data_IF_190899100795
#
_entry.id   IF_190899100795
#
_cell.length_a   1.000
_cell.length_b   1.000
_cell.length_c   1.000
_cell.angle_alpha   90.00
_cell.angle_beta   90.00
_cell.angle_gamma   90.00
#
_symmetry.space_group_name_H-M   'P 1'
#
loop_
_entity.id
_entity.type
_entity.pdbx_description
1 polymer ?
#
# COMPACT_ATOMS: atom_id res chain seq x y z
N UNK A 1 10.53 48.13 10.22
CA UNK A 1 8.95 47.66 9.99
C UNK A 1 9.74 46.79 8.51
N UNK A 2 9.33 45.40 9.01
CA UNK A 2 9.06 44.17 8.43
C UNK A 2 8.05 44.31 7.55
N UNK A 3 8.10 44.49 5.81
CA UNK A 3 7.12 44.14 4.93
C UNK A 3 6.65 42.78 4.95
N UNK A 4 5.68 42.59 5.68
CA UNK A 4 4.16 41.20 5.58
C UNK A 4 3.96 40.80 4.24
N UNK A 5 5.11 39.87 3.25
CA UNK A 5 4.48 39.47 2.29
C UNK A 5 3.35 39.11 2.60
N UNK A 6 2.27 39.47 1.67
CA UNK A 6 0.83 39.08 1.34
C UNK A 6 1.05 37.70 0.53
N UNK A 7 0.65 36.80 1.37
CA UNK A 7 0.51 35.18 0.45
C UNK A 7 -0.70 35.43 -0.01
N UNK A 8 -0.46 34.92 -1.20
CA UNK A 8 -1.67 35.39 -2.67
C UNK A 8 -2.32 34.01 -1.74
N UNK A 9 -3.81 34.16 -1.08
CA UNK A 9 -4.21 33.16 -0.79
C UNK A 9 -5.15 32.30 -2.32
N UNK A 10 -4.72 31.59 -2.86
CA UNK A 10 -5.17 30.81 -3.98
C UNK A 10 -6.28 30.01 -3.86
N UNK A 11 -7.58 30.40 -4.19
CA UNK A 11 -8.58 29.55 -2.94
C UNK A 11 -8.74 28.15 -3.81
N UNK A 12 -9.18 27.46 -2.88
CA UNK A 12 -9.14 25.86 -2.66
C UNK A 12 -9.44 25.30 -4.03
N UNK A 13 -10.55 25.18 -4.91
CA UNK A 13 -10.63 24.90 -6.24
C UNK A 13 -9.25 25.03 -7.23
N UNK A 14 -8.96 26.43 -6.88
CA UNK A 14 -7.66 26.28 -8.05
C UNK A 14 -6.02 25.50 -7.45
N UNK A 15 -6.32 25.40 -6.16
CA UNK A 15 -5.02 24.59 -5.87
C UNK A 15 -5.22 22.76 -6.27
N UNK A 16 -6.49 22.67 -6.00
CA UNK A 16 -6.82 21.11 -6.33
C UNK A 16 -6.57 21.16 -7.76
N UNK A 17 -6.86 21.94 -8.74
CA UNK A 17 -6.61 21.72 -10.11
C UNK A 17 -5.31 21.48 -10.39
N UNK A 18 -4.78 22.95 -9.94
CA UNK A 18 -3.01 22.93 -10.05
C UNK A 18 -1.72 21.61 -9.90
N UNK A 19 -2.71 20.92 -8.99
CA UNK A 19 -1.82 20.23 -8.10
C UNK A 19 -2.21 18.29 -9.40
N UNK A 20 -3.77 18.41 -10.13
CA UNK A 20 -3.82 17.98 -10.73
C UNK A 20 -3.28 18.22 -12.24
N UNK A 21 -3.19 18.96 -12.81
CA UNK A 21 -2.46 19.32 -13.74
C UNK A 21 -0.99 18.95 -13.82
N UNK A 22 -0.43 19.26 -12.84
CA UNK A 22 1.24 18.67 -12.52
C UNK A 22 1.00 16.90 -12.25
N UNK A 23 0.55 16.73 -12.28
CA UNK A 23 0.64 14.95 -11.85
C UNK A 23 0.03 14.43 -13.14
N UNK A 24 -0.64 15.32 -13.71
CA UNK A 24 -0.98 15.06 -15.57
C UNK A 24 -0.01 15.30 -16.38
N UNK A 25 0.78 16.27 -15.99
CA UNK A 25 2.35 16.60 -16.75
C UNK A 25 3.23 15.62 -16.63
N UNK A 26 3.37 15.51 -14.97
CA UNK A 26 4.41 14.54 -14.80
C UNK A 26 3.97 13.27 -15.51
N UNK A 27 3.10 12.74 -15.60
CA UNK A 27 2.59 11.43 -16.17
C UNK A 27 3.00 11.35 -17.74
N UNK A 28 2.39 12.46 -18.22
CA UNK A 28 2.45 12.23 -19.54
C UNK A 28 3.94 12.81 -20.42
N UNK A 29 4.75 13.37 -19.12
CA UNK A 29 6.50 13.17 -19.48
C UNK A 29 6.66 11.88 -19.69
N UNK A 30 6.89 11.49 -18.37
CA UNK A 30 7.32 10.02 -17.70
C UNK A 30 6.87 9.42 -19.15
N UNK A 31 5.60 9.27 -19.43
CA UNK A 31 5.20 8.10 -20.50
C UNK A 31 5.63 8.64 -21.60
N UNK A 32 5.58 9.81 -22.26
CA UNK A 32 6.00 9.97 -23.60
C UNK A 32 7.81 9.62 -23.49
N UNK A 33 8.30 9.94 -22.49
CA UNK A 33 10.06 9.53 -22.36
C UNK A 33 10.43 8.07 -22.42
N UNK A 34 9.04 7.27 -22.13
CA UNK A 34 9.48 5.79 -22.25
C UNK A 34 8.93 5.24 -23.51
N UNK A 35 7.80 5.78 -24.01
CA UNK A 35 7.11 5.55 -25.15
C UNK A 35 8.26 5.58 -26.56
N UNK A 36 9.15 6.99 -26.13
CA UNK A 36 10.12 7.35 -27.37
C UNK A 36 11.39 6.26 -27.43
N UNK A 37 11.93 5.36 -26.33
CA UNK A 37 12.91 4.83 -26.14
C UNK A 37 13.69 5.64 -25.68
N UNK A 38 13.70 6.50 -25.10
CA UNK A 38 14.54 7.51 -24.32
C UNK A 38 14.80 6.85 -23.24
N UNK A 39 14.15 6.34 -22.49
CA UNK A 39 14.01 6.07 -21.01
C UNK A 39 14.14 4.34 -21.23
N UNK A 40 15.35 3.77 -21.19
CA UNK A 40 15.75 2.14 -21.32
C UNK A 40 14.60 1.49 -20.54
N UNK A 41 14.54 0.19 -20.57
CA UNK A 41 14.14 -1.00 -19.94
C UNK A 41 14.09 -0.92 -18.35
N UNK A 42 15.68 -0.43 -18.16
CA UNK A 42 15.85 -0.33 -16.92
C UNK A 42 15.62 0.62 -15.97
N UNK A 43 15.40 1.65 -16.37
CA UNK A 43 15.08 3.01 -15.75
C UNK A 43 13.38 2.87 -15.22
N UNK A 44 12.80 2.41 -16.61
CA UNK A 44 11.44 2.10 -16.23
C UNK A 44 11.24 1.20 -15.40
N UNK A 45 12.03 0.12 -15.04
CA UNK A 45 12.20 -0.57 -14.00
C UNK A 45 12.02 -0.52 -12.26
N UNK A 46 12.81 0.49 -12.57
CA UNK A 46 13.56 1.20 -11.49
C UNK A 46 12.37 2.10 -11.13
N UNK A 47 11.55 3.24 -12.02
CA UNK A 47 10.74 3.93 -11.48
C UNK A 47 9.55 3.22 -11.22
N UNK A 48 8.92 1.94 -11.79
CA UNK A 48 8.26 0.96 -11.33
C UNK A 48 8.49 0.61 -9.80
N UNK A 49 9.34 0.75 -9.70
CA UNK A 49 10.22 0.17 -8.21
C UNK A 49 9.85 1.51 -6.78
N UNK A 50 10.08 2.35 -7.63
CA UNK A 50 9.67 3.82 -6.62
C UNK A 50 8.61 4.02 -6.50
N UNK A 51 7.64 3.62 -7.76
CA UNK A 51 6.17 3.95 -7.74
C UNK A 51 5.60 3.16 -6.07
N UNK A 52 6.01 2.10 -6.47
CA UNK A 52 5.46 0.69 -5.28
C UNK A 52 6.18 1.61 -3.92
N UNK A 53 7.71 1.77 -3.70
CA UNK A 53 7.51 1.71 -2.46
C UNK A 53 7.64 3.40 -1.96
N UNK A 54 7.20 4.19 -2.81
CA UNK A 54 6.19 5.15 -2.37
C UNK A 54 5.16 4.78 -2.02
N UNK A 55 3.96 4.01 -2.48
CA UNK A 55 3.00 3.55 -1.78
C UNK A 55 3.28 2.93 -0.41
N UNK A 56 4.24 2.08 -0.13
CA UNK A 56 4.79 1.61 1.20
C UNK A 56 5.37 2.48 1.44
N UNK A 57 5.87 3.77 1.90
CA UNK A 57 6.59 4.57 2.61
C UNK A 57 5.47 5.87 2.97
N UNK A 58 4.60 5.86 2.16
CA UNK A 58 2.96 6.66 2.26
C UNK A 58 2.11 5.84 3.51
N UNK A 59 1.75 4.53 2.95
CA UNK A 59 1.24 3.50 4.08
C UNK A 59 1.45 3.36 5.32
N UNK A 60 3.20 3.33 5.77
CA UNK A 60 3.71 3.62 6.64
C UNK A 60 3.80 4.54 6.94
N UNK A 61 3.55 6.03 6.56
CA UNK A 61 3.71 7.40 7.30
C UNK A 61 2.31 7.12 8.29
N UNK A 62 0.45 6.21 7.67
CA UNK A 62 -0.32 6.49 8.39
C UNK A 62 -0.43 6.08 9.85
N UNK A 63 0.71 5.02 9.49
CA UNK A 63 0.83 4.35 11.61
C UNK A 63 2.34 5.00 12.32
N UNK A 64 3.46 5.27 11.02
CA UNK A 64 4.48 6.07 12.34
C UNK A 64 4.65 7.92 12.28
N UNK A 65 3.62 8.38 10.68
CA UNK A 65 3.64 9.61 10.88
C UNK A 65 2.03 10.28 11.63
N UNK A 66 1.42 9.59 10.98
CA UNK A 66 -0.20 10.18 11.55
C UNK A 66 -0.49 9.65 13.28
N UNK A 67 -0.19 8.69 13.09
CA UNK A 67 -0.63 7.66 14.13
C UNK A 67 0.37 7.85 15.60
N UNK A 68 1.95 8.00 15.39
CA UNK A 68 2.98 8.45 15.87
C UNK A 68 3.53 6.82 16.51
N UNK A 69 3.32 5.74 15.92
CA UNK A 69 3.44 3.95 16.48
C UNK A 69 4.52 3.75 15.34
N UNK A 70 5.34 2.92 15.78
CA UNK A 70 6.51 2.08 14.83
C UNK A 70 6.11 1.08 14.75
N UNK A 71 5.41 0.61 13.79
CA UNK A 71 5.59 -0.94 13.11
C UNK A 71 6.81 -1.45 12.48
N UNK A 72 7.33 -2.63 13.12
CA UNK A 72 8.33 -3.01 12.39
C UNK A 72 8.08 -3.61 11.32
N UNK A 73 6.98 -4.53 11.61
CA UNK A 73 6.46 -5.85 10.90
C UNK A 73 5.69 -5.91 9.54
N UNK A 74 5.60 -4.24 9.13
CA UNK A 74 4.76 -3.93 7.68
C UNK A 74 5.44 -4.55 6.55
N UNK A 75 6.15 -5.30 6.25
CA UNK A 75 6.90 -5.68 5.40
C UNK A 75 5.89 -6.76 5.34
N UNK A 76 5.63 -7.34 6.57
CA UNK A 76 4.24 -8.66 6.63
C UNK A 76 3.09 -8.62 6.21
N UNK A 77 2.82 -7.56 6.30
CA UNK A 77 1.37 -7.18 5.12
C UNK A 77 1.32 -7.58 3.69
N UNK A 78 2.96 -6.14 3.05
CA UNK A 78 3.70 -5.97 1.78
C UNK A 78 3.17 -7.87 1.62
N UNK A 79 3.77 -8.74 2.19
CA UNK A 79 3.97 -10.22 1.86
C UNK A 79 2.55 -11.10 1.41
N UNK A 80 2.06 -10.44 2.98
CA UNK A 80 0.55 -11.28 2.52
C UNK A 80 -0.67 -10.47 1.33
N UNK A 81 -0.23 -9.27 0.88
CA UNK A 81 -1.15 -9.16 -0.20
C UNK A 81 -0.25 -9.00 -1.60
N UNK A 82 0.66 -9.34 -1.13
CA UNK A 82 1.55 -9.62 -2.85
C UNK A 82 1.34 -11.36 -2.71
N UNK A 83 1.12 -12.22 -1.67
CA UNK A 83 0.78 -13.65 -2.42
C UNK A 83 -0.55 -13.71 -2.67
N UNK A 84 -2.00 -13.15 -1.44
CA UNK A 84 -3.34 -13.23 -2.10
C UNK A 84 -3.36 -12.75 -3.65
N UNK A 85 -2.94 -11.29 -4.05
CA UNK A 85 -3.06 -11.12 -5.45
C UNK A 85 -2.53 -11.98 -6.47
N UNK A 86 -1.06 -12.53 -6.09
CA UNK A 86 -0.59 -13.49 -7.26
C UNK A 86 -0.61 -14.82 -7.18
N UNK A 87 -1.53 -15.35 -6.25
CA UNK A 87 -2.12 -16.80 -6.41
C UNK A 87 -3.73 -16.27 -7.16
N UNK A 88 -4.46 -15.17 -6.70
CA UNK A 88 -5.67 -14.86 -8.02
C UNK A 88 -5.20 -14.86 -9.24
N UNK A 89 -4.22 -14.11 -9.44
CA UNK A 89 -3.80 -13.19 -10.38
C UNK A 89 -3.59 -14.99 -11.40
N UNK A 90 -2.83 -16.14 -10.43
CA UNK A 90 -2.53 -17.42 -11.66
C UNK A 90 -3.57 -17.95 -11.47
N UNK A 91 -4.76 -17.73 -10.88
CA UNK A 91 -6.36 -18.68 -11.13
C UNK A 91 -7.17 -18.08 -12.39
N UNK A 92 -6.62 -17.15 -12.44
CA UNK A 92 -7.62 -16.57 -13.37
C UNK A 92 -6.83 -16.46 -14.84
N UNK A 93 -7.41 -16.36 -15.97
CA UNK A 93 -6.56 -16.64 -17.46
C UNK A 93 -6.23 -15.31 -17.90
N UNK A 94 -5.94 -14.28 -16.94
CA UNK A 94 -5.19 -13.07 -17.47
C UNK A 94 -3.99 -13.20 -18.28
N UNK A 95 -3.20 -14.45 -18.03
CA UNK A 95 -1.82 -14.52 -18.74
C UNK A 95 -2.26 -14.38 -20.27
N UNK A 96 -3.58 -14.97 -20.47
CA UNK A 96 -3.80 -15.18 -21.81
C UNK A 96 -4.67 -13.88 -22.67
N UNK A 97 -5.28 -13.29 -21.54
CA UNK A 97 -5.78 -11.97 -21.78
C UNK A 97 -4.99 -10.67 -22.38
N UNK A 98 -3.67 -10.78 -21.35
CA UNK A 98 -2.40 -9.94 -21.76
C UNK A 98 -1.79 -10.72 -22.87
N UNK A 99 -1.65 -11.78 -23.79
CA UNK A 99 -1.39 -11.95 -24.65
C UNK A 99 -1.81 -11.63 -25.69
N UNK A 100 -2.98 -11.80 -25.69
CA UNK A 100 -3.52 -11.32 -26.93
C UNK A 100 -4.18 -10.10 -27.41
N UNK A 101 -3.33 -9.20 -26.29
CA UNK A 101 -3.71 -7.51 -26.69
C UNK A 101 -4.47 -7.13 -25.90
N UNK A 102 -5.46 -8.03 -25.31
CA UNK A 102 -6.86 -7.23 -24.58
C UNK A 102 -6.52 -6.45 -23.52
N UNK A 103 -5.71 -5.83 -23.17
CA UNK A 103 -5.79 -4.76 -21.92
C UNK A 103 -6.75 -4.26 -21.52
N UNK A 104 -7.88 -4.51 -22.15
CA UNK A 104 -9.10 -3.60 -21.58
C UNK A 104 -9.82 -4.89 -20.30
N UNK A 105 -9.48 -6.00 -21.19
CA UNK A 105 -10.61 -7.42 -20.78
C UNK A 105 -9.97 -7.67 -19.11
N UNK A 106 -8.49 -7.37 -19.24
CA UNK A 106 -7.48 -7.67 -18.02
C UNK A 106 -7.73 -6.75 -17.08
N UNK A 107 -8.10 -5.94 -16.84
CA UNK A 107 -8.65 -4.54 -16.21
C UNK A 107 -9.17 -4.91 -15.51
N UNK A 108 -10.73 -5.07 -15.66
CA UNK A 108 -11.04 -5.51 -14.10
C UNK A 108 -10.67 -6.73 -13.20
N UNK A 109 -9.74 -7.75 -13.75
CA UNK A 109 -9.22 -8.62 -12.74
C UNK A 109 -8.11 -8.22 -11.91
N UNK A 110 -7.51 -7.07 -12.78
CA UNK A 110 -6.52 -6.51 -11.98
C UNK A 110 -7.18 -5.72 -10.86
N UNK A 111 -8.13 -4.93 -11.01
CA UNK A 111 -8.51 -4.05 -9.97
C UNK A 111 -9.14 -5.03 -9.07
N UNK A 112 -9.73 -6.27 -9.04
CA UNK A 112 -10.64 -7.33 -7.96
C UNK A 112 -8.98 -7.64 -7.54
N UNK A 113 -7.97 -7.95 -7.81
CA UNK A 113 -6.59 -8.77 -7.76
C UNK A 113 -6.21 -7.11 -6.19
N UNK A 114 -6.03 -6.29 -6.44
CA UNK A 114 -6.07 -4.87 -5.93
C UNK A 114 -6.37 -5.34 -4.42
N UNK A 115 -7.99 -5.51 -4.96
CA UNK A 115 -9.03 -5.24 -3.48
C UNK A 115 -8.98 -6.42 -2.97
N UNK A 116 -8.72 -7.84 -3.39
CA UNK A 116 -8.73 -8.85 -2.78
C UNK A 116 -7.10 -8.71 -1.39
N UNK A 117 -5.99 -8.00 -2.31
CA UNK A 117 -5.19 -7.95 -1.59
C UNK A 117 -5.12 -7.26 -0.50
N UNK A 118 -5.98 -6.21 -0.79
CA UNK A 118 -6.09 -4.95 0.12
C UNK A 118 -6.70 -5.56 1.40
N UNK A 119 -8.30 -6.68 1.07
CA UNK A 119 -9.11 -7.07 1.80
C UNK A 119 -8.04 -8.16 3.24
N UNK A 120 -7.63 -8.63 1.99
CA UNK A 120 -6.70 -9.84 2.76
C UNK A 120 -5.89 -9.21 4.45
N UNK A 121 -4.78 -8.61 3.76
CA UNK A 121 -3.85 -7.48 4.09
C UNK A 121 -4.51 -6.59 5.15
N UNK A 122 -5.82 -6.20 5.16
CA UNK A 122 -6.86 -5.88 6.18
C UNK A 122 -7.22 -6.59 7.76
N UNK A 123 -7.06 -7.77 6.94
CA UNK A 123 -7.73 -8.59 7.91
C UNK A 123 -6.50 -9.41 8.90
N UNK A 124 -5.60 -9.25 7.81
CA UNK A 124 -3.94 -9.51 9.26
C UNK A 124 -3.85 -8.61 9.61
N UNK A 125 -3.97 -7.11 9.49
CA UNK A 125 -4.14 -5.85 10.06
C UNK A 125 -4.80 -5.77 10.87
N UNK A 126 -6.12 -6.15 11.39
CA UNK A 126 -7.03 -6.30 12.53
C UNK A 126 -6.91 -7.64 13.22
N UNK A 127 -6.23 -8.63 12.88
CA UNK A 127 -6.12 -9.72 13.87
C UNK A 127 -4.43 -9.35 14.60
N UNK A 128 -3.40 -8.88 13.83
CA UNK A 128 -2.44 -8.14 14.44
C UNK A 128 -2.71 -7.43 15.09
N UNK A 129 -3.49 -5.90 14.89
CA UNK A 129 -3.14 -5.26 14.97
C UNK A 129 -3.81 -4.82 16.22
N UNK A 130 -5.33 -5.62 16.73
CA UNK A 130 -6.00 -5.83 18.09
C UNK A 130 -4.92 -6.04 19.39
N UNK A 131 -4.10 -7.09 19.30
CA UNK A 131 -2.89 -7.49 20.52
C UNK A 131 -1.79 -6.28 20.88
N UNK A 132 -1.70 -6.27 18.93
CA UNK A 132 -0.26 -5.28 19.75
C UNK A 132 -0.06 -4.12 19.48
N UNK A 133 -1.42 -3.12 19.55
CA UNK A 133 -1.55 -1.74 20.15
C UNK A 133 -2.53 -1.86 21.38
N UNK A 134 -2.18 -2.71 21.65
CA UNK A 134 -2.37 -3.06 23.27
C UNK A 134 -1.01 -2.51 24.03
N UNK A 135 0.13 -2.38 23.36
CA UNK A 135 1.39 -2.40 23.86
C UNK A 135 2.14 -0.82 23.37
N UNK A 136 3.14 -0.27 24.34
CA UNK A 136 3.10 1.08 24.13
C UNK A 136 4.60 0.95 23.66
N UNK A 137 5.21 1.85 22.86
CA UNK A 137 6.82 2.13 22.25
C UNK A 137 7.32 1.07 21.56
N UNK A 138 8.78 0.76 22.68
CA UNK A 138 9.23 -0.26 22.05
C UNK A 138 8.77 -1.45 21.61
N UNK A 139 8.01 -2.02 22.73
CA UNK A 139 7.39 -3.33 22.75
C UNK A 139 6.51 -3.73 21.37
N UNK A 140 5.45 -2.55 21.27
CA UNK A 140 4.96 -2.53 19.67
C UNK A 140 5.82 -3.11 18.61
N UNK A 141 7.09 -2.35 18.59
CA UNK A 141 8.14 -2.75 17.17
C UNK A 141 8.19 -3.93 17.34
N UNK A 142 8.69 -4.48 18.39
CA UNK A 142 9.48 -5.60 18.66
C UNK A 142 7.92 -6.89 18.32
N UNK A 143 6.93 -6.46 19.07
CA UNK A 143 5.85 -7.65 18.33
C UNK A 143 5.56 -7.55 16.97
N UNK A 144 5.38 -6.67 16.28
CA UNK A 144 4.97 -6.24 15.21
C UNK A 144 5.80 -6.97 14.37
N UNK A 145 7.49 -6.78 14.44
CA UNK A 145 8.52 -7.05 13.66
C UNK A 145 8.11 -9.47 13.63
N UNK A 146 7.68 -9.62 15.14
CA UNK A 146 7.43 -10.93 15.54
C UNK A 146 6.69 -11.16 14.51
N UNK A 147 5.54 -10.66 14.58
CA UNK A 147 4.50 -11.28 13.18
C UNK A 147 4.76 -11.31 11.86
N UNK A 148 5.57 -10.32 11.67
CA UNK A 148 6.10 -10.57 10.02
C UNK A 148 6.78 -11.57 9.86
N UNK A 149 7.88 -11.94 10.98
CA UNK A 149 8.17 -13.33 10.80
C UNK A 149 7.53 -14.72 10.94
N UNK A 150 6.56 -14.20 11.64
CA UNK A 150 5.40 -15.26 11.59
C UNK A 150 4.49 -15.59 10.20
N UNK A 151 4.17 -14.61 9.94
CA UNK A 151 3.59 -14.29 8.24
C UNK A 151 4.65 -15.09 7.03
N UNK A 152 5.60 -14.58 7.21
CA UNK A 152 6.41 -15.23 6.62
C UNK A 152 6.75 -16.72 7.07
N UNK A 153 7.06 -17.21 7.87
CA UNK A 153 7.14 -18.87 8.00
C UNK A 153 6.06 -19.49 7.77
N UNK A 154 4.58 -18.87 8.06
CA UNK A 154 2.97 -19.28 7.25
C UNK A 154 3.55 -19.52 6.15
N UNK A 155 3.86 -18.46 5.37
CA UNK A 155 3.51 -18.49 3.77
C UNK A 155 4.30 -19.30 3.40
N UNK A 156 5.94 -19.34 3.72
CA UNK A 156 6.46 -20.58 3.70
C UNK A 156 5.96 -22.40 4.10
N UNK A 157 5.57 -22.04 4.57
CA UNK A 157 4.90 -23.51 4.91
C UNK A 157 3.81 -24.11 4.85
N UNK A 158 2.84 -23.46 4.31
CA UNK A 158 1.42 -23.33 4.32
C UNK A 158 0.72 -24.52 3.34
N UNK A 159 1.61 -24.96 2.47
CA UNK A 159 1.63 -25.95 1.92
C UNK A 159 1.46 -27.51 2.40
N UNK A 160 2.49 -27.66 3.15
CA UNK A 160 2.87 -28.68 4.02
C UNK A 160 1.68 -28.93 5.47
N UNK A 161 1.19 -28.26 5.42
CA UNK A 161 0.04 -27.72 6.50
C UNK A 161 -1.34 -28.05 5.59
N UNK A 162 -1.75 -27.59 4.40
CA UNK A 162 -2.74 -27.50 3.79
C UNK A 162 -2.99 -29.35 2.67
N UNK A 163 -1.49 -29.63 2.66
CA UNK A 163 -1.66 -30.89 1.25
C UNK A 163 -1.79 -30.36 -0.01
N UNK A 164 -1.85 -29.17 -0.49
CA UNK A 164 -1.80 -28.45 -1.51
C UNK A 164 -0.84 -27.94 -2.04
N UNK A 165 -0.34 -27.34 -3.48
CA UNK A 165 0.78 -26.30 -3.54
C UNK A 165 0.06 -25.30 -4.03
N UNK A 166 -0.23 -24.47 -2.91
CA UNK A 166 -0.86 -23.23 -2.42
C UNK A 166 0.38 -22.06 -2.91
N UNK A 167 1.20 -22.30 -2.25
CA UNK A 167 2.43 -20.76 -2.16
C UNK A 167 3.68 -21.34 -2.67
N UNK A 168 3.76 -22.67 -3.25
CA UNK A 168 5.23 -23.60 -2.84
C UNK A 168 5.76 -23.44 -2.28
N UNK A 169 5.56 -23.39 -1.16
CA UNK A 169 6.89 -23.33 -0.13
C UNK A 169 7.79 -22.60 -0.20
N UNK A 170 9.04 -22.89 0.18
CA UNK A 170 10.72 -22.73 -0.37
C UNK A 170 10.43 -22.41 -1.63
N UNK A 171 10.25 -23.19 -2.65
CA UNK A 171 10.79 -22.58 -4.21
C UNK A 171 9.57 -21.26 -4.39
N UNK A 172 8.91 -21.17 -4.13
CA UNK A 172 8.50 -19.42 -4.24
C UNK A 172 6.94 -19.54 -5.47
N UNK A 173 6.08 -18.35 -4.94
CA UNK A 173 5.21 -18.45 -6.38
C UNK A 173 5.96 -18.53 -7.50
N UNK A 174 5.63 -19.12 -8.34
CA UNK A 174 6.28 -18.33 -10.00
C UNK A 174 4.87 -18.07 -10.86
N UNK A 175 5.83 -17.62 -12.07
CA UNK A 175 4.85 -17.65 -13.09
C UNK A 175 3.37 -16.94 -12.87
N UNK A 176 3.82 -15.38 -12.36
CA UNK A 176 2.55 -14.83 -11.74
C UNK A 176 2.63 -14.18 -12.94
N UNK A 177 1.36 -13.71 -13.99
CA UNK A 177 1.00 -12.84 -14.95
C UNK A 177 2.16 -11.08 -14.61
N UNK A 178 2.68 -10.78 -15.52
CA UNK A 178 3.21 -9.64 -15.02
C UNK A 178 2.26 -8.52 -15.73
N UNK A 179 1.60 -7.77 -14.58
CA UNK A 179 0.63 -6.91 -15.45
C UNK A 179 0.77 -5.46 -15.09
N UNK A 180 2.04 -5.55 -13.99
CA UNK A 180 2.43 -3.86 -13.39
C UNK A 180 3.32 -3.39 -13.79
N UNK A 181 2.31 -2.45 -14.75
CA UNK A 181 3.09 -1.18 -16.40
C UNK A 181 3.37 -0.23 -15.15
N UNK A 182 4.08 0.59 -15.84
CA UNK A 182 3.98 2.26 -15.19
C UNK A 182 2.77 2.97 -14.89
N UNK A 183 2.11 2.93 -16.08
CA UNK A 183 0.24 3.49 -16.09
C UNK A 183 0.10 3.08 -14.83
N UNK A 184 0.04 1.43 -14.63
CA UNK A 184 -1.23 1.27 -13.47
C UNK A 184 -0.32 1.61 -11.87
N UNK A 185 1.05 1.45 -12.11
CA UNK A 185 1.64 1.98 -10.71
C UNK A 185 1.12 3.07 -10.24
N UNK A 186 1.59 4.22 -11.42
CA UNK A 186 1.38 5.50 -11.27
C UNK A 186 -0.06 5.90 -10.42
N UNK A 187 -1.09 5.37 -11.10
CA UNK A 187 -2.42 5.47 -10.55
C UNK A 187 -2.72 4.86 -9.92
N UNK A 188 -2.26 3.78 -9.20
CA UNK A 188 -1.87 3.07 -7.68
C UNK A 188 -1.63 3.84 -6.78
N UNK A 189 -0.21 4.91 -7.36
CA UNK A 189 0.08 5.79 -6.39
C UNK A 189 -0.62 6.87 -5.50
N UNK A 190 -0.88 7.69 -7.18
CA UNK A 190 -1.77 8.81 -6.88
C UNK A 190 -3.49 8.29 -6.17
N UNK A 191 -3.44 7.35 -6.20
CA UNK A 191 -5.07 7.38 -5.11
C UNK A 191 -5.27 6.60 -3.77
N UNK A 192 -4.11 5.97 -3.66
CA UNK A 192 -3.55 5.66 -2.61
C UNK A 192 -3.41 7.09 -1.55
N UNK A 193 -2.54 7.75 -2.39
CA UNK A 193 -1.86 9.14 -1.75
C UNK A 193 -3.32 10.32 -1.83
N UNK A 194 -4.28 10.08 -1.92
CA UNK A 194 -5.51 10.61 -2.19
C UNK A 194 -6.49 10.43 -1.12
N UNK A 195 -6.54 9.01 -1.27
CA UNK A 195 -7.20 8.09 0.00
C UNK A 195 -6.69 8.51 1.58
N UNK A 196 -5.34 8.38 1.45
CA UNK A 196 -4.85 8.94 3.09
C UNK A 196 -5.03 9.88 2.82
N UNK A 197 -4.48 11.34 2.16
CA UNK A 197 -4.73 12.36 2.47
C UNK A 197 -6.54 13.20 3.03
N UNK A 198 -7.15 12.11 2.01
CA UNK A 198 -8.77 12.43 2.57
C UNK A 198 -9.21 12.04 3.83
N UNK A 199 -8.51 10.74 4.21
CA UNK A 199 -9.24 9.77 5.64
C UNK A 199 -8.48 11.60 6.74
N UNK A 200 -6.61 11.57 6.35
CA UNK A 200 -6.51 12.55 7.36
C UNK A 200 -6.83 14.27 8.01
N UNK A 201 -7.71 14.31 6.62
CA UNK A 201 -8.10 15.85 6.72
C UNK A 201 -9.83 15.65 7.44
N UNK A 202 -10.14 14.16 7.49
CA UNK A 202 -11.93 13.91 7.99
C UNK A 202 -11.40 14.04 9.61
N UNK A 203 -12.88 13.59 9.83
CA UNK A 203 -13.18 13.63 12.03
C UNK A 203 -12.02 12.39 12.13
N UNK A 204 -12.35 11.51 11.72
CA UNK A 204 -10.98 10.14 11.99
C UNK A 204 -9.50 10.88 11.41
N UNK A 205 -8.92 11.16 10.80
CA UNK A 205 -7.96 11.69 10.71
C UNK A 205 -7.10 12.91 11.86
N UNK A 206 -8.01 13.92 12.41
CA UNK A 206 -7.96 14.83 13.21
C UNK A 206 -8.00 13.89 14.62
N UNK A 207 -9.04 12.56 14.62
CA UNK A 207 -8.77 11.93 16.16
C UNK A 207 -7.76 10.96 15.83
N UNK A 208 -7.29 10.73 15.43
CA UNK A 208 -5.58 9.94 15.11
C UNK A 208 -4.42 10.63 15.67
N UNK A 209 -4.10 12.46 15.05
CA UNK A 209 -3.61 13.23 15.11
C UNK A 209 -3.45 13.19 16.66
N UNK A 210 -5.07 13.54 17.34
CA UNK A 210 -4.99 13.88 18.98
C UNK A 210 -4.58 12.76 19.76
N UNK A 211 -4.51 11.65 19.85
CA UNK A 211 -3.87 10.32 19.94
C UNK A 211 -2.45 10.40 19.81
N UNK A 212 -1.28 10.75 19.06
CA UNK A 212 -0.40 11.17 18.53
C UNK A 212 0.05 11.92 19.50
N UNK A 213 -0.36 13.37 19.72
CA UNK A 213 0.28 14.23 20.55
C UNK A 213 -0.27 13.76 21.90
N UNK A 214 -1.08 13.44 23.08
CA UNK A 214 -1.52 12.89 23.89
C UNK A 214 -2.88 11.99 23.95
N UNK A 215 -2.30 10.63 24.02
CA UNK A 215 -3.25 9.53 24.26
C UNK A 215 -4.13 9.76 25.66
N UNK A 216 -3.56 10.23 26.49
CA UNK A 216 -4.45 10.11 27.91
C UNK A 216 -5.67 11.28 28.09
N UNK A 217 -5.05 12.33 27.18
CA UNK A 217 -5.55 13.52 27.24
C UNK A 217 -6.31 13.43 25.89
N UNK A 218 -6.94 12.75 24.81
CA UNK A 218 -7.54 12.16 24.13
C UNK A 218 -8.45 11.36 24.65
N UNK A 219 -8.43 10.41 25.30
CA UNK A 219 -8.82 9.34 26.00
C UNK A 219 -10.34 10.13 27.18
N UNK A 220 -9.54 11.22 27.85
CA UNK A 220 -10.45 12.11 28.64
C UNK A 220 -11.12 12.71 27.64
N UNK A 221 -11.10 13.25 26.82
CA UNK A 221 -12.48 14.00 26.07
C UNK A 221 -13.18 12.98 24.81
N UNK A 222 -13.37 11.46 25.38
CA UNK A 222 -13.81 10.66 24.99
C UNK A 222 -13.46 9.95 23.51
N UNK A 223 -12.58 10.26 23.24
CA UNK A 223 -11.94 9.56 21.78
C UNK A 223 -11.64 8.81 21.85
N UNK A 224 -11.94 7.25 21.59
CA UNK A 224 -11.85 6.09 21.10
C UNK A 224 -10.64 5.24 21.09
N UNK A 225 -9.78 5.76 21.88
CA UNK A 225 -8.09 5.39 21.62
C UNK A 225 -7.78 4.16 20.45
N UNK A 226 -8.18 2.97 21.26
CA UNK A 226 -8.40 1.75 20.66
C UNK A 226 -8.84 1.25 19.50
N UNK A 227 -9.55 1.88 18.72
CA UNK A 227 -10.46 1.79 17.99
C UNK A 227 -9.59 2.99 16.39
N UNK A 228 -9.85 3.92 17.09
CA UNK A 228 -8.70 4.65 16.17
C UNK A 228 -7.35 4.11 15.50
N UNK A 229 -6.63 3.88 16.72
CA UNK A 229 -5.42 3.14 16.18
C UNK A 229 -5.35 1.50 15.69
N UNK A 230 -6.82 1.28 15.89
CA UNK A 230 -6.66 -0.51 14.59
C UNK A 230 -7.22 -0.06 13.66
N UNK A 231 -7.64 1.03 13.33
CA UNK A 231 -8.57 1.85 12.14
C UNK A 231 -6.83 2.48 11.05
N UNK A 232 -6.35 3.13 12.02
CA UNK A 232 -4.96 3.50 11.43
C UNK A 232 -4.07 2.76 10.49
N UNK A 233 -3.74 1.31 11.94
CA UNK A 233 -3.14 0.58 11.39
C UNK A 233 -3.84 -0.43 10.13
N UNK A 234 -4.83 -0.79 10.16
CA UNK A 234 -5.63 -1.27 9.33
C UNK A 234 -5.63 -0.64 7.89
N UNK A 235 -5.56 0.57 7.99
CA UNK A 235 -5.69 1.58 6.47
C UNK A 235 -4.25 0.81 6.11
N UNK A 236 -3.45 1.03 7.13
CA UNK A 236 -1.43 1.50 6.64
C UNK A 236 -1.39 -0.62 5.87
N UNK A 237 -2.35 -1.21 6.62
CA UNK A 237 -2.11 -2.57 6.09
C UNK A 237 -2.85 -2.92 4.95
N UNK A 238 -3.60 -2.37 4.89
CA UNK A 238 -4.57 -2.53 3.62
C UNK A 238 -3.48 -1.71 2.31
N UNK A 239 -3.18 -0.64 2.55
CA UNK A 239 -2.41 0.01 1.33
C UNK A 239 -1.04 -0.15 0.74
N UNK A 240 -0.21 -1.43 2.13
CA UNK A 240 0.57 -1.94 1.83
C UNK A 240 0.73 -3.61 0.91
N UNK A 241 -0.70 -3.96 1.27
CA UNK A 241 -0.82 -4.68 0.54
C UNK A 241 -1.20 -4.66 -0.79
N UNK A 242 -2.31 -3.70 -1.15
CA UNK A 242 -1.82 -3.08 -2.50
C UNK A 242 -0.95 -2.95 -3.09
N UNK A 243 0.01 -2.51 -2.60
CA UNK A 243 1.90 -2.52 -2.81
C UNK A 243 2.36 -3.61 -3.23
N UNK A 244 2.35 -4.43 -2.18
CA UNK A 244 2.83 -5.95 -2.45
C UNK A 244 1.96 -6.89 -3.84
N UNK A 245 0.61 -6.55 -3.98
CA UNK A 245 0.00 -6.86 -5.44
C UNK A 245 1.04 -6.52 -6.33
N UNK A 246 0.84 -5.60 -6.55
CA UNK A 246 1.57 -4.38 -7.71
C UNK A 246 3.21 -5.12 -7.57
N UNK A 247 3.72 -5.19 -6.52
CA UNK A 247 5.39 -5.74 -6.63
C UNK A 247 5.10 -7.17 -7.24
N UNK A 248 4.22 -8.20 -6.99
CA UNK A 248 4.01 -9.84 -7.40
C UNK A 248 3.75 -9.20 -8.98
N UNK A 249 3.11 -8.75 -8.96
CA UNK A 249 2.98 -8.24 -10.84
C UNK A 249 3.85 -7.60 -11.82
N UNK A 250 5.26 -7.21 -10.69
CA UNK A 250 6.16 -6.45 -11.53
C UNK A 250 7.42 -7.70 -11.48
N UNK A 251 7.78 -8.46 -10.77
CA UNK A 251 8.58 -9.23 -10.32
C UNK A 251 8.21 -10.58 -11.30
N UNK A 252 7.14 -11.16 -11.25
CA UNK A 252 6.52 -12.42 -11.84
C UNK A 252 6.73 -13.72 -10.66
N UNK A 253 7.84 -13.37 -9.43
CA UNK A 253 7.78 -14.66 -8.88
C UNK A 253 7.85 -14.14 -7.54
N UNK A 254 7.42 -14.83 -6.58
CA UNK A 254 7.28 -14.55 -4.95
C UNK A 254 9.00 -15.50 -4.17
N UNK A 255 9.54 -15.20 -3.29
CA UNK A 255 9.88 -15.87 -2.48
C UNK A 255 9.69 -16.15 -1.09
#
# INVERSE_FOLDING_TARGET
>A
MKKTRSAIRIPMPLRYLINLVLILALWLVLFTLIQNGTITNYWSGILITVGINIILATSLNVATGYLGQLPLGHAGFMAVGAYAGGIFMKAVPVQELLKSGDTGAAIPYILLALLISAVVAGIFGILIGIPALRLRGDYLAIITLGFGEIIRVILTNIDSVIGKDFTYGAAGLKRIPKYSSFTLVFICVVVCCYIIHTIMKSRHGRAILSIREDEIASESVGVQTTYYKTFAFVVSAMLAGIAGCLYAGYIGSLY
#
